data_IF_687235973721
#
_entry.id   IF_687235973721
#
_cell.length_a   1.000
_cell.length_b   1.000
_cell.length_c   1.000
_cell.angle_alpha   90.00
_cell.angle_beta   90.00
_cell.angle_gamma   90.00
#
_symmetry.space_group_name_H-M   'P 1'
#
loop_
_entity.id
_entity.type
_entity.pdbx_description
1 polymer ?
#
# COMPACT_ATOMS: atom_id res chain seq x y z
N UNK A 1 1.91 23.26 -21.75
CA UNK A 1 2.26 22.96 -20.52
C UNK A 1 0.86 23.28 -19.74
N UNK A 2 0.67 21.92 -19.34
CA UNK A 2 -0.49 21.42 -18.64
C UNK A 2 0.00 21.44 -17.12
N UNK A 3 -0.73 22.18 -16.45
CA UNK A 3 -0.82 22.01 -15.03
C UNK A 3 -1.98 21.01 -14.55
N UNK A 4 -1.40 19.96 -14.91
CA UNK A 4 -2.04 18.92 -14.01
C UNK A 4 -1.30 18.68 -12.96
N UNK A 5 -2.93 19.39 -11.59
CA UNK A 5 -2.53 19.20 -10.55
C UNK A 5 -2.82 17.59 -9.71
N UNK A 6 -1.59 16.91 -10.17
CA UNK A 6 -1.92 15.77 -9.06
C UNK A 6 -1.99 15.09 -7.66
N UNK A 7 -3.59 15.11 -7.82
CA UNK A 7 -3.70 14.81 -6.47
C UNK A 7 -3.04 13.21 -5.97
N UNK A 8 -2.15 13.62 -4.51
CA UNK A 8 -1.62 12.82 -3.84
C UNK A 8 -2.20 12.58 -3.10
N UNK A 9 -2.70 11.17 -2.66
CA UNK A 9 -3.31 10.96 -1.61
C UNK A 9 -1.94 10.03 -0.31
N UNK A 10 -2.34 10.82 0.76
CA UNK A 10 -1.22 10.19 2.25
C UNK A 10 -2.08 10.02 3.48
N UNK A 11 -1.24 8.73 3.76
CA UNK A 11 -1.89 8.19 5.26
C UNK A 11 -0.89 7.92 6.19
N UNK A 12 -0.29 8.98 7.02
CA UNK A 12 0.47 8.46 8.33
C UNK A 12 0.06 7.70 9.21
N UNK A 13 1.18 7.14 9.39
CA UNK A 13 0.92 5.94 10.83
C UNK A 13 0.80 6.82 12.18
N UNK A 14 0.20 6.13 13.20
CA UNK A 14 -0.78 7.00 14.44
C UNK A 14 0.53 7.89 14.99
N UNK A 15 1.85 7.31 14.83
CA UNK A 15 2.86 8.43 15.29
C UNK A 15 3.80 8.91 14.61
N UNK A 16 3.03 9.12 13.30
CA UNK A 16 3.89 9.96 12.05
C UNK A 16 5.50 9.57 11.54
N UNK A 17 5.67 8.22 12.07
CA UNK A 17 7.39 7.61 11.36
C UNK A 17 7.33 6.97 10.42
N UNK A 18 6.30 6.85 9.54
CA UNK A 18 5.54 5.92 8.63
C UNK A 18 4.96 6.51 8.05
N UNK A 19 5.26 7.48 6.27
CA UNK A 19 4.11 7.79 5.60
C UNK A 19 3.78 7.09 4.27
N UNK A 20 2.51 6.73 4.13
CA UNK A 20 2.37 6.14 2.51
C UNK A 20 1.66 7.51 1.91
N UNK A 21 2.37 7.43 0.28
CA UNK A 21 1.76 8.14 -0.38
C UNK A 21 1.34 7.23 -1.64
N UNK A 22 0.38 7.52 -2.47
CA UNK A 22 -0.74 6.95 -3.55
C UNK A 22 -0.91 8.13 -4.55
N UNK A 23 -0.53 7.98 -6.03
CA UNK A 23 -1.46 8.57 -6.56
C UNK A 23 -2.82 8.62 -7.21
N UNK A 24 -3.61 7.53 -6.75
CA UNK A 24 -4.70 7.21 -6.93
C UNK A 24 -4.89 6.25 -6.23
N UNK A 25 -6.52 6.13 -6.03
CA UNK A 25 -6.97 4.97 -4.89
C UNK A 25 -8.27 3.83 -5.79
N UNK A 26 -8.38 4.35 -7.16
CA UNK A 26 -8.90 3.23 -7.97
C UNK A 26 -8.12 2.90 -8.84
N UNK A 27 -8.29 1.74 -9.11
CA UNK A 27 -7.33 1.09 -9.49
C UNK A 27 -8.15 0.24 -10.74
N UNK A 28 -7.99 0.51 -12.12
CA UNK A 28 -9.02 0.24 -13.23
C UNK A 28 -8.47 -1.85 -13.44
N UNK A 29 -8.94 -2.75 -13.97
CA UNK A 29 -8.88 -4.04 -14.41
C UNK A 29 -9.42 -4.15 -16.05
N UNK A 30 -8.22 -4.43 -16.74
CA UNK A 30 -8.73 -4.34 -18.39
C UNK A 30 -8.53 -5.73 -19.04
N UNK A 31 -9.06 -6.48 -17.89
CA UNK A 31 -8.93 -7.81 -18.34
C UNK A 31 -7.26 -8.56 -18.47
N UNK A 32 -6.61 -7.85 -19.66
CA UNK A 32 -5.32 -8.48 -20.05
C UNK A 32 -3.79 -7.88 -18.93
N UNK A 33 -4.67 -6.93 -18.24
CA UNK A 33 -3.53 -5.87 -17.03
C UNK A 33 -4.54 -5.58 -16.13
N UNK A 34 -3.71 -5.13 -15.22
CA UNK A 34 -4.47 -4.00 -14.01
C UNK A 34 -3.34 -2.86 -14.12
N UNK A 35 -4.14 -1.69 -13.33
CA UNK A 35 -3.57 -0.85 -13.14
C UNK A 35 -2.12 -0.67 -12.38
N UNK A 36 -0.87 -0.58 -12.35
CA UNK A 36 0.18 -0.28 -11.18
C UNK A 36 -0.38 0.00 -9.84
N UNK A 37 -0.32 -0.63 -8.84
CA UNK A 37 -0.32 0.51 -7.44
C UNK A 37 1.17 0.98 -7.49
N UNK A 38 1.36 2.49 -7.65
CA UNK A 38 2.01 3.38 -7.49
C UNK A 38 2.20 4.26 -5.98
N UNK A 39 3.07 4.25 -5.92
CA UNK A 39 3.14 5.38 -4.35
C UNK A 39 4.77 4.79 -3.62
N UNK A 40 4.99 5.96 -2.75
CA UNK A 40 6.42 5.87 -2.10
C UNK A 40 5.57 6.07 -0.37
N UNK A 41 7.45 5.65 0.00
CA UNK A 41 6.79 5.30 1.90
C UNK A 41 7.73 5.96 2.38
N UNK A 42 7.82 7.00 2.96
CA UNK A 42 8.70 8.09 3.57
C UNK A 42 8.86 7.18 5.30
N UNK A 43 9.52 7.00 5.28
CA UNK A 43 10.15 6.53 6.56
C UNK A 43 11.32 6.78 7.63
N UNK A 44 10.94 7.27 8.69
CA UNK A 44 11.60 7.95 9.70
C UNK A 44 12.95 7.19 9.86
N UNK A 45 14.33 7.06 9.24
CA UNK A 45 15.49 6.15 9.93
C UNK A 45 15.88 6.25 11.35
N UNK A 46 15.58 6.97 12.08
CA UNK A 46 15.87 7.00 13.51
C UNK A 46 14.82 6.27 14.44
N UNK A 47 13.58 6.08 14.17
CA UNK A 47 12.59 4.98 14.18
C UNK A 47 12.92 4.14 13.90
N UNK A 48 13.57 3.59 12.74
CA UNK A 48 13.12 1.86 12.06
C UNK A 48 14.18 1.53 12.54
N UNK A 49 15.69 2.00 12.79
CA UNK A 49 16.87 1.09 13.16
C UNK A 49 16.88 0.00 12.45
N UNK A 50 17.01 -1.35 12.81
CA UNK A 50 17.34 -2.26 12.55
C UNK A 50 16.02 -3.37 11.70
N UNK A 51 14.72 -2.18 12.26
CA UNK A 51 13.65 -3.31 11.64
C UNK A 51 13.65 -3.05 10.09
N UNK A 52 12.18 -3.67 9.38
CA UNK A 52 11.63 -3.84 8.24
C UNK A 52 10.84 -3.20 7.93
N UNK A 53 10.50 -2.56 7.03
CA UNK A 53 9.41 -2.12 6.56
C UNK A 53 8.90 -2.75 5.52
N UNK A 54 7.88 -3.21 5.49
CA UNK A 54 6.97 -3.78 4.19
C UNK A 54 5.81 -3.05 3.92
N UNK A 55 5.32 -3.25 2.46
CA UNK A 55 3.98 -2.96 2.11
C UNK A 55 3.21 -4.05 1.81
N UNK A 56 2.42 -4.14 1.90
CA UNK A 56 1.39 -5.15 1.52
C UNK A 56 -0.15 -4.92 1.24
N UNK A 57 -0.55 -5.49 -0.14
CA UNK A 57 -1.21 -5.60 -0.77
C UNK A 57 -2.58 -6.82 -0.39
N UNK A 58 -3.77 -6.57 -0.26
CA UNK A 58 -4.51 -7.75 0.60
C UNK A 58 -5.74 -7.29 -0.34
N UNK A 59 -6.42 -8.38 -0.66
CA UNK A 59 -7.40 -8.43 -1.36
C UNK A 59 -8.01 -9.64 0.06
N UNK A 60 -9.44 -9.35 0.65
CA UNK A 60 -10.05 -9.80 1.43
C UNK A 60 -12.01 -10.55 1.26
N UNK A 61 -11.91 -11.34 1.16
CA UNK A 61 -13.25 -11.23 1.35
C UNK A 61 -13.78 -11.47 2.72
N UNK A 62 -14.53 -10.87 3.01
CA UNK A 62 -15.48 -10.63 4.56
C UNK A 62 -17.48 -10.44 4.37
N UNK A 63 -17.34 -11.67 5.16
CA UNK A 63 -18.92 -12.38 4.91
C UNK A 63 -19.11 -12.09 6.44
N UNK A 64 -20.42 -11.33 6.92
CA UNK A 64 -21.03 -11.20 8.20
C UNK A 64 -22.00 -9.74 8.39
N UNK A 65 -21.96 -9.31 9.58
CA UNK A 65 -22.44 -8.02 9.85
C UNK A 65 -21.17 -7.27 10.41
N UNK A 66 -20.80 -6.33 10.46
CA UNK A 66 -19.88 -5.03 10.73
C UNK A 66 -19.94 -4.81 12.40
N UNK A 67 -21.31 -5.02 12.81
CA UNK A 67 -21.16 -5.44 14.66
C UNK A 67 -20.46 -6.38 15.10
N UNK A 68 -20.19 -7.55 14.19
CA UNK A 68 -19.89 -9.18 14.27
C UNK A 68 -18.90 -9.25 14.57
N UNK A 69 -18.23 -8.46 13.75
CA UNK A 69 -16.76 -8.40 13.48
C UNK A 69 -15.81 -8.78 14.68
N UNK A 70 -16.20 -7.77 15.77
CA UNK A 70 -16.08 -7.34 16.82
C UNK A 70 -15.82 -8.50 17.96
N UNK A 71 -16.71 -9.08 17.66
CA UNK A 71 -17.03 -10.89 18.51
C UNK A 71 -16.05 -11.98 17.80
N UNK A 72 -15.39 -11.34 16.75
CA UNK A 72 -14.81 -12.69 15.71
C UNK A 72 -15.85 -13.95 15.23
N UNK A 73 -17.13 -13.16 15.16
CA UNK A 73 -17.81 -14.57 14.32
C UNK A 73 -17.75 -13.80 12.92
N UNK A 74 -16.87 -13.43 11.86
CA UNK A 74 -16.85 -13.09 10.82
C UNK A 74 -15.97 -14.18 9.92
N UNK A 75 -16.76 -14.60 9.09
CA UNK A 75 -15.68 -15.33 8.08
C UNK A 75 -15.31 -14.37 7.00
N UNK A 76 -14.06 -14.47 7.51
CA UNK A 76 -12.40 -13.42 6.32
C UNK A 76 -11.88 -14.84 5.45
N UNK A 77 -12.20 -14.42 4.71
CA UNK A 77 -10.76 -15.30 3.55
C UNK A 77 -10.60 -14.54 2.64
N UNK A 78 -8.79 -14.74 2.87
CA UNK A 78 -7.72 -14.06 2.58
C UNK A 78 -8.11 -14.50 1.04
N UNK A 79 -8.33 -13.23 -0.30
CA UNK A 79 -8.11 -13.92 -1.58
C UNK A 79 -6.52 -13.65 -2.56
N UNK A 80 -6.21 -12.97 -2.07
CA UNK A 80 -5.07 -12.69 -2.78
C UNK A 80 -4.27 -11.70 -1.60
N UNK A 81 -2.68 -11.95 -1.22
CA UNK A 81 -2.29 -11.47 -0.62
C UNK A 81 -0.47 -11.48 -1.50
N UNK A 82 -0.05 -10.07 -1.99
CA UNK A 82 1.25 -9.63 -2.46
C UNK A 82 1.69 -9.10 -1.01
N UNK A 83 3.64 -8.96 -0.91
CA UNK A 83 3.84 -8.68 0.14
C UNK A 83 5.51 -8.01 -0.09
N UNK A 84 5.85 -6.95 -0.35
CA UNK A 84 6.95 -6.45 -0.66
C UNK A 84 7.83 -5.73 0.46
N UNK A 85 9.35 -5.78 0.49
CA UNK A 85 10.07 -5.12 1.48
C UNK A 85 10.62 -3.71 0.77
N UNK A 86 9.86 -2.87 1.57
CA UNK A 86 10.55 -1.27 1.15
C UNK A 86 11.41 -0.77 2.11
N UNK A 87 12.38 -1.04 3.27
CA UNK A 87 12.86 -0.75 4.15
C UNK A 87 13.85 -2.01 4.60
N UNK A 88 15.03 -2.25 4.45
CA UNK A 88 16.19 -2.11 3.49
C UNK A 88 15.94 -2.05 2.44
N UNK A 89 16.10 -1.39 1.22
CA UNK A 89 15.81 -1.85 -0.37
C UNK A 89 16.56 -3.02 -0.63
N UNK A 90 15.90 -3.66 -1.54
CA UNK A 90 16.66 -4.74 -1.93
C UNK A 90 17.13 -5.05 -3.24
N UNK A 91 18.14 -4.96 -3.64
CA UNK A 91 18.81 -4.68 -4.94
C UNK A 91 18.10 -5.55 -6.19
N UNK A 92 17.28 -6.51 -5.68
CA UNK A 92 16.72 -7.21 -6.87
C UNK A 92 15.54 -7.13 -6.79
N UNK A 93 14.93 -5.80 -6.30
CA UNK A 93 13.56 -5.71 -6.27
C UNK A 93 13.20 -4.04 -6.78
N UNK A 94 14.65 -3.52 -7.64
CA UNK A 94 14.47 -2.39 -7.91
C UNK A 94 13.50 -2.26 -9.59
N UNK A 95 12.65 -2.51 -9.45
CA UNK A 95 11.57 -1.41 -10.64
C UNK A 95 11.98 -0.03 -10.88
N UNK A 96 11.71 -0.41 -12.42
CA UNK A 96 11.87 1.23 -13.14
C UNK A 96 10.99 2.17 -12.34
N UNK A 97 11.26 3.74 -11.77
CA UNK A 97 10.45 4.16 -11.39
C UNK A 97 9.23 5.03 -12.12
N UNK A 98 8.13 5.17 -11.64
CA UNK A 98 7.20 5.88 -12.67
C UNK A 98 7.35 7.37 -12.64
N UNK A 99 6.75 8.17 -13.06
CA UNK A 99 6.96 9.70 -12.97
C UNK A 99 6.54 10.21 -12.00
N UNK A 100 5.68 9.43 -10.98
CA UNK A 100 5.16 9.78 -9.83
C UNK A 100 6.29 10.00 -8.40
N UNK A 101 7.55 9.02 -8.51
CA UNK A 101 8.12 8.06 -7.86
C UNK A 101 9.81 9.29 -7.91
#
# INVERSE_FOLDING_TARGET
MCNVTSIVFKKSSPNSKITCYLGKRDFIDYMDHIDPIDGVVLVDPEYVKDRKVYASVLAAFRYGREDLDVLGLTFRKDLFCSTQQIYPPIDDQKKSLTHLQ
#
